data_IF_878258442897
#
_entry.id   IF_878258442897
#
_cell.length_a   1.000
_cell.length_b   1.000
_cell.length_c   1.000
_cell.angle_alpha   90.00
_cell.angle_beta   90.00
_cell.angle_gamma   90.00
#
_symmetry.space_group_name_H-M   'P 1'
#
loop_
_entity.id
_entity.type
_entity.pdbx_description
1 polymer ?
#
# COMPACT_ATOMS: atom_id res chain seq x y z
N UNK A 1 2.52 -27.79 -25.87
CA UNK A 1 3.38 -27.07 -24.91
C UNK A 1 3.31 -25.88 -24.46
N UNK A 2 2.83 -25.80 -23.20
CA UNK A 2 1.78 -24.64 -23.07
C UNK A 2 2.65 -24.00 -21.78
N UNK A 3 3.54 -22.54 -21.80
CA UNK A 3 4.28 -21.82 -21.22
C UNK A 3 3.58 -21.28 -20.53
N UNK A 4 3.76 -22.53 -18.56
CA UNK A 4 3.93 -21.47 -17.27
C UNK A 4 4.78 -20.14 -17.73
N UNK A 5 3.94 -18.84 -17.52
CA UNK A 5 4.77 -18.05 -16.55
C UNK A 5 3.98 -16.84 -16.43
N UNK A 6 3.60 -16.18 -15.02
CA UNK A 6 3.01 -14.92 -14.45
C UNK A 6 1.69 -14.99 -14.68
N UNK A 7 1.21 -15.38 -13.58
CA UNK A 7 -0.12 -14.86 -12.96
C UNK A 7 0.35 -13.88 -12.34
N UNK A 8 0.67 -13.20 -12.63
CA UNK A 8 0.90 -11.71 -11.90
C UNK A 8 0.76 -10.64 -13.10
N UNK A 9 -0.69 -10.07 -12.87
CA UNK A 9 -0.98 -8.82 -13.62
C UNK A 9 0.38 -7.74 -13.09
N UNK A 10 1.05 -7.24 -14.15
CA UNK A 10 2.45 -6.81 -13.61
C UNK A 10 2.95 -5.62 -12.65
N UNK A 11 3.46 -5.66 -12.03
CA UNK A 11 3.15 -5.20 -10.72
C UNK A 11 3.44 -3.59 -11.03
N UNK A 12 3.58 -2.97 -12.45
CA UNK A 12 3.08 -1.93 -12.72
C UNK A 12 1.34 -1.67 -12.32
N UNK A 13 0.71 -2.53 -12.56
CA UNK A 13 -0.84 -2.34 -12.34
C UNK A 13 -1.48 -1.78 -11.01
N UNK A 14 -0.62 -2.63 -9.71
CA UNK A 14 -1.04 -2.54 -8.58
C UNK A 14 -0.23 -0.99 -7.81
N UNK A 15 0.74 -0.02 -8.11
CA UNK A 15 1.23 0.89 -8.04
C UNK A 15 0.58 1.70 -9.25
N UNK A 16 -0.39 2.10 -9.72
CA UNK A 16 -0.58 3.02 -10.81
C UNK A 16 -2.32 2.73 -11.28
N UNK A 17 -3.20 2.25 -10.86
CA UNK A 17 -4.29 2.95 -10.97
C UNK A 17 -4.54 3.99 -10.69
N UNK A 18 -3.48 4.87 -10.23
CA UNK A 18 -4.06 6.17 -9.85
C UNK A 18 -3.51 6.67 -11.59
N UNK A 19 -4.81 7.24 -11.92
CA UNK A 19 -4.91 8.53 -12.97
C UNK A 19 -3.65 8.99 -13.71
N UNK A 20 -4.07 8.51 -15.29
CA UNK A 20 -3.33 8.95 -16.43
C UNK A 20 -2.01 9.86 -15.94
N UNK A 21 -1.19 9.58 -15.95
CA UNK A 21 0.09 10.31 -15.41
C UNK A 21 0.33 11.27 -17.06
N UNK A 22 0.39 12.76 -16.86
CA UNK A 22 0.79 13.52 -17.89
C UNK A 22 1.63 14.44 -17.57
N UNK A 23 2.35 14.23 -19.24
CA UNK A 23 4.04 14.80 -18.98
C UNK A 23 3.47 16.27 -18.81
N UNK A 24 3.66 17.28 -18.87
CA UNK A 24 4.07 18.94 -18.92
C UNK A 24 4.95 18.89 -19.97
N UNK A 25 4.20 19.57 -21.64
CA UNK A 25 5.38 19.52 -22.53
C UNK A 25 6.32 21.04 -22.44
N UNK A 26 5.13 22.12 -22.23
CA UNK A 26 4.99 23.50 -22.29
C UNK A 26 3.94 23.98 -21.43
N UNK A 27 5.17 25.02 -20.98
CA UNK A 27 4.09 26.23 -20.14
C UNK A 27 4.19 27.79 -20.74
N UNK A 28 3.23 28.00 -21.39
CA UNK A 28 3.49 29.58 -22.06
C UNK A 28 2.80 30.10 -21.30
N UNK A 29 2.89 31.45 -20.92
CA UNK A 29 2.18 32.81 -20.67
C UNK A 29 1.16 33.50 -21.74
N UNK A 30 0.01 33.47 -21.62
CA UNK A 30 -1.11 33.61 -23.18
C UNK A 30 -0.71 35.58 -23.08
N UNK A 31 -0.81 35.98 -24.36
CA UNK A 31 0.14 37.61 -24.96
C UNK A 31 -1.32 37.95 -24.44
N UNK A 32 -2.72 37.62 -23.88
CA UNK A 32 -3.42 38.57 -23.56
C UNK A 32 -3.64 38.77 -21.87
N UNK A 33 -3.05 37.94 -21.65
CA UNK A 33 -3.69 38.50 -19.87
C UNK A 33 -1.83 37.88 -19.27
N UNK A 34 -1.32 38.33 -18.76
CA UNK A 34 0.11 37.92 -17.89
C UNK A 34 -0.24 37.12 -16.75
N UNK A 35 -1.56 36.78 -15.96
CA UNK A 35 -1.69 36.38 -14.94
C UNK A 35 -2.48 34.81 -15.83
N UNK A 36 -2.50 34.61 -17.08
CA UNK A 36 -3.10 33.49 -17.64
C UNK A 36 -1.60 32.50 -18.26
N UNK A 37 -1.77 31.08 -17.98
CA UNK A 37 -0.81 30.66 -18.64
C UNK A 37 -1.23 29.11 -19.14
N UNK A 38 -1.16 29.11 -20.25
CA UNK A 38 -1.08 28.22 -20.95
C UNK A 38 -0.16 26.59 -20.86
N UNK A 39 -1.36 25.24 -20.37
CA UNK A 39 -0.21 24.41 -20.21
C UNK A 39 -0.14 23.51 -21.07
N UNK A 40 0.45 23.11 -21.89
CA UNK A 40 0.76 21.59 -23.00
C UNK A 40 0.67 20.69 -21.76
N UNK A 41 -0.21 19.10 -22.17
CA UNK A 41 0.17 18.22 -21.57
C UNK A 41 0.37 17.43 -22.90
N UNK A 42 1.12 15.87 -22.37
CA UNK A 42 0.71 14.65 -23.00
C UNK A 42 0.57 13.68 -22.50
N UNK A 43 -0.14 12.83 -22.83
CA UNK A 43 -0.12 11.52 -22.14
C UNK A 43 1.22 10.98 -22.49
N UNK A 44 1.28 9.98 -21.33
CA UNK A 44 2.65 9.77 -20.81
C UNK A 44 2.47 8.22 -20.99
N UNK A 45 3.11 7.75 -22.12
CA UNK A 45 2.99 5.89 -22.64
C UNK A 45 3.74 5.18 -21.74
N UNK A 46 3.57 3.77 -21.32
CA UNK A 46 4.00 3.16 -20.12
C UNK A 46 5.54 2.93 -20.39
N UNK A 47 5.80 3.09 -21.58
CA UNK A 47 7.51 3.11 -22.11
C UNK A 47 8.32 3.98 -21.95
N UNK A 48 7.83 5.41 -21.58
CA UNK A 48 8.42 7.13 -21.13
C UNK A 48 9.64 6.35 -19.77
N UNK A 49 10.84 6.28 -20.52
CA UNK A 49 11.88 6.22 -20.06
C UNK A 49 11.85 7.17 -18.42
N UNK A 50 11.29 8.09 -18.26
CA UNK A 50 11.22 9.29 -16.86
C UNK A 50 9.89 8.69 -16.15
N UNK A 51 9.05 8.46 -16.63
CA UNK A 51 8.04 7.66 -15.86
C UNK A 51 8.75 6.15 -15.01
N UNK A 52 9.24 5.39 -15.96
CA UNK A 52 9.80 4.32 -15.40
C UNK A 52 11.01 4.14 -14.21
N UNK A 53 11.58 5.50 -14.49
CA UNK A 53 12.19 6.53 -13.58
C UNK A 53 11.72 6.87 -12.34
N UNK A 54 10.65 7.61 -12.49
CA UNK A 54 9.71 7.91 -11.35
C UNK A 54 9.07 7.03 -10.53
N UNK A 55 8.87 5.85 -11.70
CA UNK A 55 7.61 4.88 -10.67
C UNK A 55 8.74 4.41 -10.29
N UNK A 56 10.16 3.51 -10.49
CA UNK A 56 11.23 3.08 -9.74
C UNK A 56 11.72 3.74 -8.40
N UNK A 57 11.70 5.16 -8.17
CA UNK A 57 11.90 6.20 -7.11
C UNK A 57 10.58 5.96 -6.25
N UNK A 58 9.40 6.18 -6.79
CA UNK A 58 8.76 5.33 -5.69
C UNK A 58 8.62 4.47 -5.40
N UNK A 59 8.69 3.47 -5.98
CA UNK A 59 9.28 1.86 -5.24
C UNK A 59 10.24 1.73 -3.93
N UNK A 60 11.76 2.70 -4.82
CA UNK A 60 12.61 2.87 -3.56
C UNK A 60 11.97 3.40 -2.20
N UNK A 61 11.33 4.77 -2.63
CA UNK A 61 11.01 5.41 -1.17
C UNK A 61 10.05 5.26 -0.54
N UNK A 62 8.96 3.94 -1.14
CA UNK A 62 8.38 3.54 -0.91
C UNK A 62 8.48 1.68 -0.04
N UNK A 63 10.06 1.46 -0.17
CA UNK A 63 10.63 0.33 0.40
C UNK A 63 10.64 0.28 1.93
N UNK A 64 10.21 -0.70 2.44
CA UNK A 64 10.29 -0.75 3.75
C UNK A 64 9.07 -0.96 4.64
N UNK A 65 8.56 -1.25 5.23
CA UNK A 65 7.65 -1.59 6.69
C UNK A 65 6.10 0.00 6.41
N UNK A 66 7.44 1.23 6.86
CA UNK A 66 6.86 2.23 7.05
C UNK A 66 6.20 2.64 5.50
N UNK A 67 6.67 2.54 4.48
CA UNK A 67 5.78 2.81 3.03
C UNK A 67 5.14 2.20 2.63
N UNK A 68 4.63 0.93 2.77
CA UNK A 68 3.59 0.06 1.84
C UNK A 68 2.57 0.30 3.07
N UNK A 69 2.95 0.65 4.55
CA UNK A 69 2.06 1.19 5.35
C UNK A 69 1.09 2.07 5.34
N UNK A 70 1.89 3.51 4.64
CA UNK A 70 1.70 4.78 4.09
C UNK A 70 0.54 4.83 2.96
N UNK A 71 1.05 4.08 2.23
CA UNK A 71 0.32 3.30 0.83
C UNK A 71 -1.19 2.78 1.12
N UNK A 72 -1.03 1.28 1.82
CA UNK A 72 -2.57 1.08 2.05
C UNK A 72 -3.34 1.82 3.44
N UNK A 73 -2.67 2.79 3.78
CA UNK A 73 -3.28 3.61 4.83
C UNK A 73 -4.44 5.29 3.44
N UNK A 74 -3.52 5.39 2.95
CA UNK A 74 -3.99 6.39 2.04
C UNK A 74 -5.21 5.23 1.26
N UNK A 75 -5.11 4.49 0.43
CA UNK A 75 -6.44 3.44 0.07
C UNK A 75 -7.10 3.32 0.71
N UNK A 76 -7.09 3.05 2.18
CA UNK A 76 -7.95 3.00 3.59
C UNK A 76 -8.83 4.41 3.02
N UNK A 77 -8.28 5.45 3.48
CA UNK A 77 -9.02 6.64 3.47
C UNK A 77 -9.86 7.24 2.14
N UNK A 78 -9.27 6.60 1.17
CA UNK A 78 -9.99 6.53 -0.36
C UNK A 78 -11.22 6.07 -0.52
N UNK A 79 -11.42 4.65 0.63
CA UNK A 79 -12.39 3.74 0.52
C UNK A 79 -11.88 3.07 -0.72
N UNK A 80 -10.67 2.70 -0.98
CA UNK A 80 -10.17 1.16 -1.95
C UNK A 80 -9.76 0.46 -1.37
N UNK A 81 -10.72 -0.07 -0.23
CA UNK A 81 -10.22 -1.29 0.43
C UNK A 81 -10.03 -2.88 -0.39
N UNK A 82 -10.20 -2.95 -1.43
CA UNK A 82 -9.94 -4.22 -1.88
C UNK A 82 -8.63 -3.65 -2.89
N UNK A 83 -8.18 -3.09 -3.16
CA UNK A 83 -7.04 -2.81 -3.56
C UNK A 83 -5.55 -2.86 -2.38
N UNK A 84 -6.10 -2.56 -1.24
CA UNK A 84 -5.70 -2.44 -0.13
C UNK A 84 -4.96 -3.74 0.11
N UNK A 85 -6.66 -4.70 0.32
CA UNK A 85 -5.91 -6.13 0.21
C UNK A 85 -5.32 -7.22 -0.46
N UNK A 86 -5.75 -6.75 -1.78
CA UNK A 86 -4.50 -7.20 -2.87
C UNK A 86 -3.20 -6.99 -2.79
N UNK A 87 -3.42 -5.38 -2.34
CA UNK A 87 -1.43 -5.21 -2.17
C UNK A 87 -1.15 -6.10 -0.58
N UNK A 88 -1.70 -5.98 0.45
CA UNK A 88 -1.41 -6.90 1.51
C UNK A 88 -0.80 -8.21 1.35
N UNK A 89 -2.04 -8.78 0.75
CA UNK A 89 -1.76 -10.33 0.09
C UNK A 89 -0.59 -10.62 -0.74
N UNK A 90 -0.15 -9.31 -1.68
CA UNK A 90 1.31 -10.03 -2.43
C UNK A 90 2.13 -9.57 -1.60
N UNK A 91 1.92 -8.51 -1.34
CA UNK A 91 3.41 -7.95 0.19
C UNK A 91 3.58 -9.50 0.98
N UNK A 92 2.37 -10.30 1.51
CA UNK A 92 2.63 -11.41 2.13
C UNK A 92 3.14 -12.54 2.00
N UNK A 93 3.17 -12.57 0.37
CA UNK A 93 3.83 -13.79 -0.64
C UNK A 93 5.02 -13.90 -0.23
N UNK A 94 5.34 -12.53 -0.84
CA UNK A 94 6.82 -12.12 -0.78
C UNK A 94 7.53 -11.60 0.41
N UNK A 95 7.31 -11.66 1.58
CA UNK A 95 7.70 -11.42 2.76
C UNK A 95 8.64 -12.02 3.20
N UNK A 96 10.14 -11.49 3.24
CA UNK A 96 11.51 -12.33 3.41
C UNK A 96 11.54 -12.46 4.84
N UNK A 97 10.82 -12.13 5.65
CA UNK A 97 11.41 -12.06 7.11
C UNK A 97 10.14 -12.11 7.94
N UNK A 98 10.09 -12.35 9.37
CA UNK A 98 9.41 -12.65 10.72
C UNK A 98 8.56 -11.50 10.79
N UNK A 99 9.48 -10.15 10.72
CA UNK A 99 9.10 -9.69 11.18
C UNK A 99 8.18 -8.49 10.20
N UNK A 100 8.76 -8.56 8.70
CA UNK A 100 7.53 -8.24 7.84
C UNK A 100 6.45 -8.90 7.86
N UNK A 101 6.37 -10.65 7.72
CA UNK A 101 5.06 -11.00 7.81
C UNK A 101 4.07 -10.44 8.85
N UNK A 102 4.83 -10.34 10.53
CA UNK A 102 3.81 -9.80 11.63
C UNK A 102 3.76 -8.57 10.58
N UNK A 103 4.51 -7.59 10.81
CA UNK A 103 4.10 -5.91 10.25
C UNK A 103 2.72 -6.00 8.62
N UNK A 104 3.10 -7.35 7.88
CA UNK A 104 1.43 -7.27 7.16
C UNK A 104 0.21 -7.45 7.37
N UNK A 105 0.47 -8.92 8.52
CA UNK A 105 -0.53 -9.23 9.10
C UNK A 105 -1.49 -7.96 10.00
N UNK A 106 -0.69 -7.47 10.84
CA UNK A 106 -1.14 -6.27 11.68
C UNK A 106 -1.90 -5.47 10.87
N UNK A 107 -1.32 -4.95 9.04
CA UNK A 107 -2.17 -4.21 8.57
C UNK A 107 -3.04 -5.50 7.94
N UNK A 108 -3.51 -5.69 7.33
CA UNK A 108 -4.93 -7.10 7.25
C UNK A 108 -5.60 -6.79 8.61
N UNK A 109 -5.03 -6.77 9.44
CA UNK A 109 -6.26 -6.50 10.73
C UNK A 109 -6.52 -5.51 11.19
N UNK A 110 -6.01 -4.36 10.48
CA UNK A 110 -6.56 -2.86 10.64
C UNK A 110 -7.60 -2.95 9.54
N UNK A 111 -7.41 -2.98 8.00
CA UNK A 111 -7.85 -3.04 6.99
C UNK A 111 -9.68 -3.62 7.24
N UNK A 112 -9.36 -5.29 7.65
CA UNK A 112 -10.60 -5.78 8.12
C UNK A 112 -11.32 -5.08 8.95
N UNK A 113 -10.71 -4.48 10.41
CA UNK A 113 -11.68 -3.67 11.51
C UNK A 113 -12.29 -2.71 10.75
N UNK A 114 -11.61 -1.91 9.66
CA UNK A 114 -12.19 -0.83 9.22
C UNK A 114 -13.37 -1.18 8.19
N UNK A 115 -13.49 -2.71 7.63
CA UNK A 115 -14.36 -3.31 7.05
C UNK A 115 -15.83 -3.70 7.58
N UNK A 116 -15.78 -3.78 9.25
CA UNK A 116 -16.40 -4.16 10.19
C UNK A 116 -16.46 -5.78 10.30
N UNK A 117 -15.57 -6.57 9.42
CA UNK A 117 -15.15 -7.79 9.28
C UNK A 117 -14.24 -8.55 10.89
N UNK A 118 -14.64 -7.88 11.87
CA UNK A 118 -14.45 -8.47 13.09
C UNK A 118 -13.19 -9.37 13.59
N UNK A 119 -14.07 -11.24 12.90
CA UNK A 119 -13.42 -12.09 13.37
C UNK A 119 -11.99 -12.35 12.27
N UNK A 120 -11.97 -11.25 11.15
CA UNK A 120 -10.99 -11.98 9.82
C UNK A 120 -10.23 -10.88 11.05
N UNK A 121 -10.50 -9.90 11.12
CA UNK A 121 -9.27 -8.66 12.11
C UNK A 121 -8.77 -9.32 13.07
N UNK A 122 -9.25 -10.29 14.06
CA UNK A 122 -8.97 -10.62 15.35
C UNK A 122 -7.73 -11.31 14.60
N UNK A 123 -8.25 -12.63 13.52
CA UNK A 123 -7.30 -13.63 13.17
C UNK A 123 -5.64 -12.92 12.70
N UNK A 124 -5.85 -12.00 12.02
CA UNK A 124 -4.50 -11.35 11.49
C UNK A 124 -3.62 -10.55 13.18
N UNK A 125 -4.63 -9.95 13.90
CA UNK A 125 -3.78 -9.33 14.79
C UNK A 125 -3.02 -10.28 15.14
N UNK A 126 -4.01 -11.32 15.86
CA UNK A 126 -3.12 -12.74 16.60
C UNK A 126 -2.02 -13.34 15.65
N UNK A 127 -2.29 -13.68 14.40
CA UNK A 127 -1.02 -14.13 13.52
C UNK A 127 0.15 -12.68 14.12
N UNK A 128 -0.46 -11.99 13.91
CA UNK A 128 0.72 -10.92 13.95
C UNK A 128 1.45 -10.90 15.10
N UNK A 129 0.28 -10.94 16.36
CA UNK A 129 0.93 -10.64 17.93
C UNK A 129 1.71 -12.17 17.74
N UNK A 130 1.67 -13.52 17.29
CA UNK A 130 2.44 -14.56 17.42
C UNK A 130 3.80 -14.46 17.32
N UNK A 131 3.78 -13.70 16.36
CA UNK A 131 5.00 -13.70 15.39
C UNK A 131 5.86 -12.73 16.07
N UNK A 132 5.15 -11.66 16.30
CA UNK A 132 5.91 -10.68 17.80
C UNK A 132 6.37 -11.40 18.99
N UNK A 133 5.68 -11.97 19.73
CA UNK A 133 6.39 -12.71 20.98
C UNK A 133 7.16 -13.40 21.13
N UNK A 134 7.43 -14.21 19.72
CA UNK A 134 8.44 -15.36 19.15
C UNK A 134 9.93 -14.37 19.09
N UNK A 135 9.25 -13.16 18.44
CA UNK A 135 10.91 -12.11 17.96
C UNK A 135 11.08 -11.47 19.21
N UNK A 136 10.02 -10.97 19.59
CA UNK A 136 10.42 -9.41 20.67
C UNK A 136 10.88 -9.65 22.31
N UNK A 137 11.80 -8.99 22.97
CA UNK A 137 11.16 -9.20 24.32
C UNK A 137 9.96 -9.16 24.51
N UNK A 138 9.51 -9.33 25.96
CA UNK A 138 8.38 -9.55 26.16
C UNK A 138 7.90 -7.95 26.73
N UNK A 139 8.65 -7.42 27.21
CA UNK A 139 8.47 -5.67 27.08
C UNK A 139 8.30 -4.58 25.68
N UNK A 140 8.58 -4.88 24.68
CA UNK A 140 8.53 -4.13 23.37
C UNK A 140 7.13 -3.85 23.06
N UNK A 141 6.88 -2.68 23.13
CA UNK A 141 5.93 -1.79 22.70
C UNK A 141 5.04 -2.21 21.60
N UNK A 142 5.69 -2.88 20.72
CA UNK A 142 4.58 -3.63 19.42
C UNK A 142 3.53 -4.59 19.90
N UNK A 143 4.19 -5.28 21.15
CA UNK A 143 3.25 -6.71 21.88
C UNK A 143 1.86 -5.55 22.62
N UNK A 144 2.26 -4.67 22.94
CA UNK A 144 1.05 -3.59 23.82
C UNK A 144 0.12 -3.01 22.31
N UNK A 145 0.66 -2.56 21.42
CA UNK A 145 -0.28 -2.29 20.01
C UNK A 145 -0.96 -3.38 19.42
N UNK A 146 -0.39 -4.16 19.96
CA UNK A 146 -1.25 -5.61 19.18
C UNK A 146 -2.23 -5.90 19.73
N UNK A 147 -1.97 -6.07 21.46
CA UNK A 147 -3.13 -6.27 22.43
C UNK A 147 -4.30 -5.39 22.35
N UNK A 148 -3.60 -4.00 22.18
CA UNK A 148 -4.84 -2.79 22.13
C UNK A 148 -5.73 -2.74 20.76
N UNK A 149 -4.86 -3.25 20.04
CA UNK A 149 -5.68 -3.60 18.82
C UNK A 149 -7.08 -4.60 18.24
N UNK A 150 -6.79 -5.69 19.07
CA UNK A 150 -7.55 -6.68 19.28
C UNK A 150 -8.53 -5.90 20.67
N UNK A 151 -8.33 -5.69 21.66
CA UNK A 151 -9.26 -4.33 22.38
C UNK A 151 -9.94 -3.89 21.31
N UNK A 152 -9.47 -2.92 20.63
CA UNK A 152 -10.60 -2.05 19.93
C UNK A 152 -11.47 -2.66 18.59
N UNK A 153 -11.03 -4.23 18.58
CA UNK A 153 -11.91 -4.98 17.68
C UNK A 153 -12.97 -5.29 18.77
N UNK A 154 -12.88 -5.60 19.42
CA UNK A 154 -13.52 -6.62 20.77
C UNK A 154 -14.84 -5.19 21.06
N UNK A 155 -14.16 -3.98 21.39
CA UNK A 155 -15.01 -2.88 21.74
C UNK A 155 -15.89 -2.29 19.99
N UNK A 156 -15.58 -2.49 19.07
CA UNK A 156 -15.89 -2.40 17.69
C UNK A 156 -17.15 -3.50 17.67
N UNK A 157 -17.27 -4.69 18.10
CA UNK A 157 -18.35 -6.07 17.83
C UNK A 157 -19.11 -5.43 18.91
N UNK A 158 -19.15 -4.65 19.78
CA UNK A 158 -20.38 -4.57 21.13
C UNK A 158 -20.32 -5.26 21.78
#
# INVERSE_FOLDING_TARGET
>A
MIDEHSAIPSEQEILFTMHTVFRVVEIKQTPKNNRLWEVHLTITDENDPQLSTLTNRIKEEVRGSTGWYRMGKLMLQLGHFNQAEELYNELLKNASTDSDRAFIYHMLGYLKNNQGKYPEAIKFYENSLTIREISLPANHPSLATSYNNIGSVYDNMG
#
